data_IF_423133085062
#
_entry.id   IF_423133085062
#
_cell.length_a   1.000
_cell.length_b   1.000
_cell.length_c   1.000
_cell.angle_alpha   90.00
_cell.angle_beta   90.00
_cell.angle_gamma   90.00
#
_symmetry.space_group_name_H-M   'P 1'
#
loop_
_entity.id
_entity.type
_entity.pdbx_description
1 polymer ?
#
# COMPACT_ATOMS: atom_id res chain seq x y z
N UNK A 1 -2.44 11.62 17.58
CA UNK A 1 -2.96 11.38 19.05
C UNK A 1 -1.99 10.13 19.20
N UNK A 2 -0.74 10.63 20.14
CA UNK A 2 0.09 9.29 20.49
C UNK A 2 0.37 9.53 21.74
N UNK A 3 -0.13 8.88 22.76
CA UNK A 3 -0.35 8.37 24.43
C UNK A 3 1.00 7.89 24.35
N UNK A 4 1.56 8.95 25.40
CA UNK A 4 3.03 8.21 25.48
C UNK A 4 2.71 7.43 26.96
N UNK A 5 2.30 6.14 27.06
CA UNK A 5 2.93 5.40 28.18
C UNK A 5 4.08 5.08 28.77
N UNK A 6 4.34 5.06 30.21
CA UNK A 6 5.62 4.38 30.92
C UNK A 6 5.86 3.26 30.58
N UNK A 7 6.33 2.41 29.99
CA UNK A 7 6.25 0.74 29.81
C UNK A 7 7.81 0.58 31.09
N UNK A 8 7.60 -0.15 31.52
CA UNK A 8 8.04 -1.57 32.05
C UNK A 8 8.64 -2.38 31.21
N UNK A 9 9.84 -2.88 31.42
CA UNK A 9 10.15 -4.30 30.51
C UNK A 9 9.27 -5.15 30.71
N UNK A 10 8.95 -5.78 29.48
CA UNK A 10 7.79 -6.66 28.94
C UNK A 10 6.51 -6.23 28.82
N UNK A 11 6.25 -4.95 28.12
CA UNK A 11 5.03 -4.00 28.13
C UNK A 11 4.91 -4.32 26.30
N UNK A 12 4.46 -5.25 25.82
CA UNK A 12 3.99 -5.63 24.39
C UNK A 12 2.34 -4.36 23.90
N UNK A 13 2.88 -3.49 23.23
CA UNK A 13 1.89 -2.59 22.91
C UNK A 13 0.87 -3.25 21.72
N UNK A 14 -0.12 -3.51 21.55
CA UNK A 14 -0.89 -3.95 20.41
C UNK A 14 -1.53 -3.16 19.61
N UNK A 15 -1.12 -2.62 18.44
CA UNK A 15 -2.16 -1.35 17.60
C UNK A 15 -2.83 -2.05 16.38
N UNK A 16 -3.86 -1.69 16.27
CA UNK A 16 -5.10 -1.77 14.86
C UNK A 16 -4.32 -0.77 14.30
N UNK A 17 -4.17 -0.88 12.55
CA UNK A 17 -4.36 0.10 11.92
C UNK A 17 -5.57 0.00 10.81
N UNK A 18 -6.45 0.99 10.42
CA UNK A 18 -7.40 1.22 9.87
C UNK A 18 -7.08 2.23 8.47
N UNK A 19 -7.23 1.74 7.00
CA UNK A 19 -6.81 2.71 6.29
C UNK A 19 -5.71 3.73 6.49
N UNK A 20 -5.95 4.59 6.71
CA UNK A 20 -5.23 5.98 6.69
C UNK A 20 -5.64 7.06 7.00
N UNK A 21 -4.85 8.13 7.84
CA UNK A 21 -5.35 9.14 8.44
C UNK A 21 -4.07 10.22 7.75
N UNK A 22 -4.18 11.25 6.84
CA UNK A 22 -3.65 12.27 6.98
C UNK A 22 -1.98 12.31 6.36
N UNK A 23 -1.60 10.51 5.46
CA UNK A 23 -0.49 10.19 4.83
C UNK A 23 -0.02 10.61 3.61
N UNK A 24 -1.27 10.96 3.31
CA UNK A 24 -1.06 11.57 1.35
C UNK A 24 0.17 12.49 1.06
N UNK A 25 -0.07 13.92 1.75
CA UNK A 25 1.03 14.79 1.12
C UNK A 25 2.29 14.08 1.49
N UNK A 26 3.11 13.04 2.64
CA UNK A 26 3.97 12.41 2.85
C UNK A 26 4.37 11.71 1.96
N UNK A 27 2.93 11.00 1.62
CA UNK A 27 3.47 10.23 0.18
C UNK A 27 3.78 10.19 -1.27
N UNK A 28 3.46 11.58 -1.22
CA UNK A 28 3.75 12.12 -2.69
C UNK A 28 5.53 12.83 -2.25
N UNK A 29 5.53 13.48 -0.98
CA UNK A 29 7.22 13.83 -0.94
C UNK A 29 8.15 12.32 -1.15
N UNK A 30 7.49 11.64 -0.38
CA UNK A 30 8.32 10.35 -0.60
C UNK A 30 8.47 9.80 -2.25
N UNK A 31 7.51 10.07 -2.70
CA UNK A 31 7.50 9.21 -4.40
C UNK A 31 8.25 10.51 -5.13
N UNK A 32 7.71 11.61 -4.79
CA UNK A 32 9.09 12.87 -5.95
C UNK A 32 10.28 13.03 -5.23
N UNK A 33 10.59 12.45 -4.69
CA UNK A 33 11.70 12.20 -3.83
C UNK A 33 12.74 10.93 -4.06
N UNK A 34 11.95 10.56 -4.88
CA UNK A 34 12.17 8.84 -5.24
C UNK A 34 13.17 8.33 -3.92
N UNK A 35 12.43 7.99 -2.69
CA UNK A 35 12.49 7.81 -1.34
C UNK A 35 11.79 6.34 -1.24
N UNK A 36 10.28 6.47 -2.46
CA UNK A 36 9.91 4.94 -2.19
C UNK A 36 9.95 4.84 -3.86
N UNK A 37 10.11 3.52 -4.31
CA UNK A 37 9.35 2.91 -5.81
C UNK A 37 8.53 1.67 -5.78
N UNK A 38 7.34 2.52 -6.40
CA UNK A 38 6.24 2.09 -6.30
C UNK A 38 5.51 1.38 -7.82
N UNK A 39 6.27 1.78 -8.66
CA UNK A 39 6.18 1.61 -9.95
C UNK A 39 7.13 0.05 -10.33
N UNK A 40 8.17 -0.14 -9.46
CA UNK A 40 8.81 -1.45 -9.22
C UNK A 40 7.72 -2.61 -8.68
N UNK A 41 6.58 -2.28 -8.28
CA UNK A 41 5.48 -3.62 -7.86
C UNK A 41 5.00 -3.54 -8.82
N UNK A 42 4.62 -2.93 -10.39
CA UNK A 42 3.84 -3.34 -10.67
C UNK A 42 3.82 -4.57 -11.73
N UNK A 43 3.06 -5.30 -12.04
CA UNK A 43 3.44 -6.98 -12.61
C UNK A 43 2.90 -6.71 -13.81
N UNK A 44 2.06 -6.22 -13.95
CA UNK A 44 0.75 -5.48 -15.40
C UNK A 44 0.13 -4.70 -15.44
N UNK A 45 0.10 -3.81 -16.80
CA UNK A 45 -1.08 -2.92 -17.07
C UNK A 45 -2.37 -3.97 -17.66
N UNK A 46 -3.54 -3.69 -17.66
CA UNK A 46 -4.40 -4.20 -18.46
C UNK A 46 -5.40 -2.91 -18.79
N UNK A 47 -5.73 -3.37 -19.94
CA UNK A 47 -7.01 -2.10 -20.47
C UNK A 47 -8.33 -2.13 -19.94
N UNK A 48 -9.03 -1.27 -19.99
CA UNK A 48 -10.52 -1.28 -19.24
C UNK A 48 -11.31 -2.25 -19.67
N UNK A 49 -11.37 -2.63 -21.01
CA UNK A 49 -12.04 -3.82 -21.76
C UNK A 49 -11.59 -5.02 -20.75
N UNK A 50 -10.44 -5.51 -20.88
CA UNK A 50 -10.00 -6.74 -20.19
C UNK A 50 -9.82 -6.84 -18.94
N UNK A 51 -11.12 -5.63 -18.19
CA UNK A 51 -11.36 -5.53 -16.77
C UNK A 51 -11.05 -7.24 -15.86
N UNK A 52 -12.28 -7.99 -16.85
CA UNK A 52 -13.01 -9.43 -16.16
C UNK A 52 -11.07 -9.92 -15.72
N UNK A 53 -10.42 -10.27 -17.32
CA UNK A 53 -9.29 -11.31 -16.59
C UNK A 53 -8.57 -10.62 -15.50
N UNK A 54 -8.38 -9.11 -15.87
CA UNK A 54 -7.30 -8.45 -15.08
C UNK A 54 -7.86 -8.66 -13.49
N UNK A 55 -8.68 -9.25 -13.17
CA UNK A 55 -9.33 -9.36 -11.51
C UNK A 55 -9.14 -11.08 -11.21
N UNK A 56 -9.28 -11.71 -12.75
CA UNK A 56 -8.95 -13.32 -12.27
C UNK A 56 -7.60 -13.15 -11.41
N UNK A 57 -6.28 -12.62 -12.58
CA UNK A 57 -5.28 -12.56 -12.25
C UNK A 57 -4.80 -11.77 -11.21
N UNK A 58 -5.74 -11.09 -10.92
CA UNK A 58 -5.15 -10.56 -9.44
C UNK A 58 -5.29 -11.14 -8.17
N UNK A 59 -6.48 -12.74 -8.51
CA UNK A 59 -6.68 -13.11 -7.52
C UNK A 59 -5.35 -14.63 -7.21
N UNK A 60 -4.63 -14.39 -8.40
CA UNK A 60 -3.77 -15.46 -7.95
C UNK A 60 -2.43 -14.67 -6.67
N UNK A 61 -2.32 -15.34 -5.56
CA UNK A 61 -1.56 -15.50 -4.24
C UNK A 61 -0.21 -14.59 -4.78
N UNK A 62 0.27 -14.76 -6.08
CA UNK A 62 1.64 -14.47 -6.48
C UNK A 62 1.48 -13.08 -7.08
N UNK A 63 0.51 -12.84 -7.76
CA UNK A 63 0.72 -11.41 -8.21
C UNK A 63 0.53 -10.10 -7.25
N UNK A 64 1.69 -9.32 -7.24
CA UNK A 64 1.67 -8.32 -6.05
C UNK A 64 0.66 -7.23 -6.61
N UNK A 65 0.89 -6.37 -7.46
CA UNK A 65 -0.02 -5.26 -8.32
C UNK A 65 -0.23 -4.94 -9.81
N UNK A 66 -1.75 -5.47 -10.57
CA UNK A 66 -1.91 -4.49 -11.35
C UNK A 66 -2.20 -3.37 -11.53
N UNK A 67 -2.42 -2.34 -12.78
CA UNK A 67 -2.82 -1.24 -13.24
C UNK A 67 -3.98 -1.41 -14.13
N UNK A 68 -5.09 -0.56 -14.02
CA UNK A 68 -6.20 -0.69 -14.78
C UNK A 68 -5.81 0.73 -15.69
N UNK A 69 -5.39 0.33 -17.38
CA UNK A 69 -5.22 1.99 -17.79
C UNK A 69 -6.44 1.90 -18.88
N UNK A 70 -6.64 3.24 -19.15
CA UNK A 70 -8.12 3.85 -19.49
C UNK A 70 -7.49 3.82 -21.54
#
# INVERSE_FOLDING_TARGET
MHVAVLTEPDEVEVRGSYRYANTYPTAIELLAGRRADTAGFVEFDAPLSDVHDAFERAADPVTVKGVIQS
#
